data_IF_707561973973
#
_entry.id   IF_707561973973
#
_cell.length_a   1.000
_cell.length_b   1.000
_cell.length_c   1.000
_cell.angle_alpha   90.00
_cell.angle_beta   90.00
_cell.angle_gamma   90.00
#
_symmetry.space_group_name_H-M   'P 1'
#
loop_
_entity.id
_entity.type
_entity.pdbx_description
1 polymer ?
#
# COMPACT_ATOMS: atom_id res chain seq x y z
N UNK A 1 11.11 1.04 23.88
CA UNK A 1 11.12 2.60 23.24
C UNK A 1 10.16 3.41 24.21
N UNK A 2 11.03 4.55 24.40
CA UNK A 2 10.12 5.77 25.35
C UNK A 2 9.87 6.81 23.88
N UNK A 3 8.13 6.84 24.05
CA UNK A 3 7.60 8.14 22.81
C UNK A 3 7.68 9.64 24.03
N UNK A 4 8.07 10.18 23.28
CA UNK A 4 8.10 11.58 23.74
C UNK A 4 7.56 12.90 22.24
N UNK A 5 6.48 13.57 22.71
CA UNK A 5 5.69 14.60 21.89
C UNK A 5 5.93 15.52 22.58
N UNK A 6 6.35 16.33 21.39
CA UNK A 6 6.78 18.21 21.95
C UNK A 6 5.76 18.83 21.16
N UNK A 7 5.25 19.80 21.86
CA UNK A 7 4.30 21.03 20.59
C UNK A 7 5.15 22.12 21.06
N UNK A 8 5.18 22.52 19.20
CA UNK A 8 5.35 23.92 19.71
C UNK A 8 4.89 24.51 18.58
N UNK A 9 4.31 25.48 19.02
CA UNK A 9 3.13 26.88 18.33
C UNK A 9 3.85 28.12 17.03
N UNK A 10 5.14 27.41 17.24
CA UNK A 10 6.30 28.24 16.53
C UNK A 10 6.85 27.76 14.99
N UNK A 11 6.13 26.07 14.88
CA UNK A 11 6.40 25.18 13.67
C UNK A 11 5.54 25.42 12.68
N UNK A 12 6.43 25.91 11.22
CA UNK A 12 5.48 26.57 10.36
C UNK A 12 4.85 24.91 9.71
N UNK A 13 5.51 23.92 10.21
CA UNK A 13 4.98 22.53 9.45
C UNK A 13 5.62 21.16 10.38
N UNK A 14 5.29 20.21 10.46
CA UNK A 14 5.09 19.29 11.88
C UNK A 14 5.96 18.08 11.31
N UNK A 15 7.23 18.23 11.99
CA UNK A 15 8.43 17.78 11.85
C UNK A 15 8.78 16.70 12.74
N UNK A 16 9.30 15.30 12.09
CA UNK A 16 9.86 14.11 13.34
C UNK A 16 11.39 13.57 13.22
N UNK A 17 11.68 14.20 14.55
CA UNK A 17 13.19 13.86 14.82
C UNK A 17 13.62 12.68 15.45
N UNK A 18 13.75 11.42 14.56
CA UNK A 18 14.47 10.10 14.93
C UNK A 18 15.39 10.25 16.40
N UNK A 19 15.69 9.99 17.32
CA UNK A 19 16.75 9.94 18.00
C UNK A 19 17.13 8.69 18.60
N UNK A 20 18.25 7.98 18.27
CA UNK A 20 18.58 6.50 18.68
C UNK A 20 19.76 6.40 19.22
N UNK A 21 20.64 5.28 19.65
CA UNK A 21 21.65 5.23 20.27
C UNK A 21 22.58 4.90 19.17
N UNK A 22 21.67 4.06 18.42
CA UNK A 22 22.49 3.45 16.86
C UNK A 22 21.12 3.46 15.69
N UNK A 23 21.71 3.16 13.99
CA UNK A 23 20.99 2.92 13.27
C UNK A 23 20.60 1.47 13.14
N UNK A 24 19.63 1.19 13.66
CA UNK A 24 19.32 -0.54 13.40
C UNK A 24 17.97 -0.66 12.96
N UNK A 25 17.85 -2.25 12.21
CA UNK A 25 16.47 -2.31 12.20
C UNK A 25 15.48 -2.04 12.44
N UNK A 26 14.66 -1.51 13.56
CA UNK A 26 14.29 -1.00 14.29
C UNK A 26 13.56 0.26 13.77
N UNK A 27 14.94 1.33 13.85
CA UNK A 27 15.05 2.57 13.77
C UNK A 27 14.73 2.56 11.78
N UNK A 28 15.62 1.62 11.23
CA UNK A 28 14.88 1.85 9.85
C UNK A 28 13.77 1.97 9.56
N UNK A 29 12.86 0.50 10.07
CA UNK A 29 11.15 0.74 10.06
C UNK A 29 10.34 1.68 10.18
N UNK A 30 10.67 2.17 11.24
CA UNK A 30 10.14 3.86 11.89
C UNK A 30 10.49 4.60 10.76
N UNK A 31 11.74 4.76 10.49
CA UNK A 31 11.91 5.98 9.59
C UNK A 31 11.47 5.43 7.86
N UNK A 32 10.57 4.27 7.36
CA UNK A 32 10.00 4.25 6.77
C UNK A 32 8.76 4.20 6.67
N UNK A 33 8.28 3.67 7.81
CA UNK A 33 6.78 4.01 8.14
C UNK A 33 6.31 5.41 8.57
N UNK A 34 7.31 6.85 8.49
CA UNK A 34 6.88 7.70 8.90
C UNK A 34 7.33 8.28 7.64
N UNK A 35 8.11 8.29 6.45
CA UNK A 35 8.08 8.66 5.39
C UNK A 35 6.76 8.10 4.23
N UNK A 36 6.44 6.83 4.46
CA UNK A 36 5.18 6.23 4.02
C UNK A 36 3.81 7.08 4.66
N UNK A 37 3.68 7.89 5.93
CA UNK A 37 2.58 8.69 5.98
C UNK A 37 2.34 10.24 5.87
N UNK A 38 3.80 10.72 5.71
CA UNK A 38 3.87 12.17 4.90
C UNK A 38 2.80 12.16 4.57
N UNK A 39 1.84 11.15 3.69
CA UNK A 39 0.82 12.22 3.42
C UNK A 39 0.55 13.20 2.48
N UNK A 40 1.20 13.38 1.48
CA UNK A 40 0.78 13.80 0.28
C UNK A 40 0.55 12.80 -0.34
N UNK A 41 -0.98 12.10 -1.11
CA UNK A 41 -1.29 11.42 -1.79
C UNK A 41 -0.38 11.21 -3.20
N UNK A 42 0.80 10.72 -3.07
CA UNK A 42 1.56 10.86 -4.44
C UNK A 42 1.39 10.56 -5.46
N UNK A 43 0.45 11.90 -6.37
CA UNK A 43 -0.03 12.02 -7.50
C UNK A 43 0.96 11.52 -8.82
N UNK A 44 0.61 10.93 -9.62
CA UNK A 44 1.20 10.50 -10.75
C UNK A 44 0.90 11.76 -11.51
N UNK A 45 1.79 12.25 -12.62
CA UNK A 45 1.31 13.16 -13.50
C UNK A 45 0.95 12.10 -15.06
N UNK A 46 -0.34 12.05 -15.36
CA UNK A 46 -0.97 11.12 -16.39
C UNK A 46 -1.27 11.89 -17.11
N UNK A 47 -1.47 11.51 -18.70
CA UNK A 47 -1.84 12.04 -19.78
C UNK A 47 -3.20 11.79 -20.76
N UNK A 48 -4.62 12.02 -20.35
CA UNK A 48 -5.34 12.16 -21.60
C UNK A 48 -5.43 13.16 -22.67
N UNK A 49 -5.20 12.31 -23.75
CA UNK A 49 -5.10 13.84 -24.87
C UNK A 49 -4.34 15.29 -24.56
N UNK A 50 -4.65 16.19 -24.70
CA UNK A 50 -4.63 17.21 -24.33
C UNK A 50 -4.24 17.97 -23.08
N UNK A 51 -4.87 16.88 -21.85
CA UNK A 51 -5.27 17.10 -20.84
C UNK A 51 -4.39 16.66 -19.42
N UNK A 52 -3.32 17.22 -18.69
CA UNK A 52 -2.76 16.39 -17.54
C UNK A 52 -3.99 16.57 -16.67
N UNK A 53 -3.29 15.57 -15.77
CA UNK A 53 -4.57 14.81 -14.51
C UNK A 53 -2.97 14.43 -13.22
N UNK A 54 -3.44 14.62 -11.99
CA UNK A 54 -2.91 14.53 -10.88
C UNK A 54 -3.44 13.20 -10.47
N UNK A 55 -3.27 12.33 -10.96
CA UNK A 55 -3.75 10.93 -10.20
C UNK A 55 -3.49 10.31 -9.18
N UNK A 56 -3.95 10.18 -7.64
CA UNK A 56 -3.51 9.60 -6.52
C UNK A 56 -3.02 7.95 -7.05
N UNK A 57 -1.82 7.45 -6.14
CA UNK A 57 -0.96 6.43 -6.50
C UNK A 57 -2.14 5.27 -5.85
N UNK A 58 -3.28 5.65 -4.79
CA UNK A 58 -3.93 4.78 -4.32
C UNK A 58 -5.09 4.57 -5.62
N UNK A 59 -5.04 5.36 -6.65
CA UNK A 59 -6.18 4.85 -7.46
C UNK A 59 -6.22 4.44 -8.13
N UNK A 60 -4.31 4.05 -8.55
CA UNK A 60 -4.07 3.28 -9.79
C UNK A 60 -3.77 1.81 -9.01
N UNK A 61 -4.47 0.75 -10.18
CA UNK A 61 -4.53 -0.29 -10.21
C UNK A 61 -3.42 -1.44 -10.67
N UNK A 62 -3.10 -0.82 -12.04
CA UNK A 62 -2.11 -1.50 -12.23
C UNK A 62 -1.41 -0.34 -13.97
N UNK A 63 -0.10 -0.71 -13.88
CA UNK A 63 0.35 -0.20 -15.23
C UNK A 63 0.78 -1.13 -16.22
N UNK A 64 0.37 -1.30 -17.61
CA UNK A 64 0.72 -1.65 -18.60
C UNK A 64 1.54 -0.99 -19.82
N UNK A 65 2.69 -1.66 -20.17
CA UNK A 65 3.03 -1.46 -21.86
C UNK A 65 1.93 -2.02 -23.00
N UNK A 66 1.45 -1.25 -23.40
CA UNK A 66 0.49 -1.58 -24.61
C UNK A 66 1.22 -0.83 -26.27
N UNK A 67 1.77 -1.69 -26.61
CA UNK A 67 2.61 -1.16 -28.18
C UNK A 67 3.98 -0.51 -27.39
N UNK A 68 4.08 0.60 -27.87
CA UNK A 68 4.99 1.27 -27.16
C UNK A 68 5.00 2.55 -25.92
N UNK A 69 3.24 2.55 -25.32
CA UNK A 69 2.98 3.42 -24.46
C UNK A 69 3.08 2.81 -23.37
N UNK A 70 3.10 3.17 -22.25
CA UNK A 70 3.25 2.99 -20.69
C UNK A 70 1.59 3.56 -20.36
N UNK A 71 0.58 2.66 -19.99
CA UNK A 71 -0.98 2.76 -19.73
C UNK A 71 -0.71 3.03 -17.90
N UNK A 72 -1.34 3.75 -17.52
CA UNK A 72 -1.95 3.55 -16.27
C UNK A 72 -3.47 3.23 -16.31
N UNK A 73 -3.51 2.16 -15.59
CA UNK A 73 -5.27 2.47 -14.96
C UNK A 73 -5.34 2.54 -13.53
N UNK A 74 -7.02 3.32 -13.87
CA UNK A 74 -7.59 3.42 -12.66
C UNK A 74 -8.94 2.87 -12.60
N UNK A 75 -9.76 2.28 -11.58
CA UNK A 75 -11.00 1.44 -11.72
C UNK A 75 -11.71 1.52 -13.31
N UNK A 76 -11.70 3.21 -13.84
CA UNK A 76 -12.61 3.22 -15.11
C UNK A 76 -11.81 3.59 -16.04
N UNK A 77 -11.11 4.47 -15.66
CA UNK A 77 -10.40 4.87 -16.55
C UNK A 77 -8.79 4.95 -17.19
N UNK A 78 -8.41 4.86 -18.55
CA UNK A 78 -6.65 4.48 -18.71
C UNK A 78 -6.32 5.94 -19.19
N UNK A 79 -4.92 5.81 -18.76
CA UNK A 79 -4.21 7.48 -18.95
C UNK A 79 -2.64 6.69 -19.57
N UNK A 80 -2.08 8.21 -20.53
CA UNK A 80 -0.79 7.83 -20.89
C UNK A 80 0.15 8.15 -19.54
N UNK A 81 1.34 7.27 -19.07
CA UNK A 81 1.95 7.18 -18.61
C UNK A 81 2.98 7.75 -18.92
N UNK A 82 4.14 9.31 -19.01
CA UNK A 82 5.19 9.81 -19.16
C UNK A 82 6.79 8.49 -19.17
N UNK A 83 6.67 7.84 -18.01
CA UNK A 83 7.24 7.14 -17.82
C UNK A 83 8.01 5.88 -18.86
N UNK A 84 9.20 5.55 -18.61
CA UNK A 84 9.13 4.19 -18.99
C UNK A 84 8.85 2.82 -17.42
N UNK A 85 8.47 1.42 -17.86
CA UNK A 85 8.33 0.68 -16.77
C UNK A 85 8.83 0.74 -15.94
N UNK A 86 10.31 0.87 -16.45
CA UNK A 86 11.99 0.65 -15.34
C UNK A 86 11.82 1.20 -14.21
N UNK A 87 11.67 2.99 -15.04
CA UNK A 87 11.64 3.92 -14.29
C UNK A 87 10.80 4.00 -13.05
N UNK A 88 9.77 3.91 -13.36
CA UNK A 88 8.62 3.54 -12.65
C UNK A 88 8.32 2.60 -11.84
N UNK A 89 9.26 1.15 -12.09
CA UNK A 89 9.59 0.10 -10.94
C UNK A 89 10.74 0.70 -9.88
N UNK A 90 11.29 1.86 -10.11
CA UNK A 90 12.04 2.24 -9.31
C UNK A 90 11.43 3.14 -8.47
N UNK A 91 10.49 4.05 -9.03
CA UNK A 91 9.77 4.95 -8.21
C UNK A 91 8.60 4.79 -7.63
N UNK A 92 8.07 3.70 -7.94
CA UNK A 92 7.21 2.96 -6.78
C UNK A 92 7.53 1.97 -6.07
N UNK A 93 7.59 2.40 -4.99
CA UNK A 93 7.70 1.03 -3.06
C UNK A 93 6.29 0.99 -2.98
N UNK A 94 6.73 0.11 -1.67
CA UNK A 94 5.48 -0.95 -0.99
C UNK A 94 4.76 -1.35 -1.53
N UNK A 95 3.42 -0.58 -2.25
CA UNK A 95 2.32 -1.46 -2.65
C UNK A 95 2.44 -1.98 -4.18
N UNK A 96 3.05 -1.68 -4.98
CA UNK A 96 3.53 -1.78 -6.73
C UNK A 96 4.28 -3.18 -6.44
N UNK A 97 4.16 -3.72 -7.19
CA UNK A 97 5.17 -5.17 -7.70
C UNK A 97 4.86 -5.29 -9.16
N UNK A 98 6.09 -5.73 -9.88
CA UNK A 98 6.03 -6.23 -11.10
C UNK A 98 5.48 -7.96 -11.50
N UNK A 99 4.37 -7.85 -12.30
CA UNK A 99 4.27 -8.98 -12.43
C UNK A 99 4.35 -9.30 -13.97
N UNK A 100 5.15 -9.04 -14.96
CA UNK A 100 5.43 -9.51 -16.01
C UNK A 100 6.05 -8.74 -16.57
N UNK A 101 7.02 -8.82 -17.89
CA UNK A 101 8.12 -7.85 -18.35
C UNK A 101 7.34 -6.69 -18.94
N UNK A 102 6.08 -6.40 -19.14
CA UNK A 102 5.02 -5.36 -19.34
C UNK A 102 4.19 -4.94 -18.46
N UNK A 103 4.44 -5.32 -17.17
CA UNK A 103 3.40 -5.03 -16.01
C UNK A 103 3.58 -4.73 -14.71
N UNK A 104 3.41 -3.78 -14.18
CA UNK A 104 3.38 -3.42 -12.48
C UNK A 104 2.26 -3.14 -11.88
N UNK A 105 1.58 -3.87 -10.73
CA UNK A 105 0.53 -3.69 -10.24
C UNK A 105 0.32 -3.22 -8.80
N UNK A 106 -0.60 -2.29 -8.33
CA UNK A 106 -0.95 -2.21 -7.17
C UNK A 106 -1.90 -3.37 -6.44
N UNK A 107 -0.63 -3.93 -5.59
CA UNK A 107 -1.26 -5.43 -4.49
C UNK A 107 -2.73 -4.80 -3.76
N UNK A 108 -2.89 -3.84 -3.35
CA UNK A 108 -4.14 -3.37 -2.90
C UNK A 108 -5.41 -3.68 -3.22
N UNK A 109 -5.24 -3.87 -4.57
CA UNK A 109 -6.54 -3.72 -5.56
C UNK A 109 -6.95 -5.01 -5.75
N UNK A 110 -5.68 -5.99 -5.74
CA UNK A 110 -6.08 -7.02 -6.36
C UNK A 110 -7.10 -8.12 -5.00
N UNK A 111 -7.82 -8.72 -6.22
CA UNK A 111 -9.39 -9.00 -6.09
C UNK A 111 -8.97 -10.72 -5.59
N UNK A 112 -8.39 -11.40 -6.89
CA UNK A 112 -8.40 -12.47 -7.17
C UNK A 112 -6.81 -12.95 -8.44
N UNK A 113 -6.73 -14.34 -8.00
CA UNK A 113 -5.24 -15.01 -9.36
C UNK A 113 -6.12 -15.90 -9.51
N UNK A 114 -6.14 -15.93 -10.64
CA UNK A 114 -6.84 -17.58 -11.38
C UNK A 114 -5.59 -17.95 -11.69
N UNK A 115 -5.10 -19.16 -11.18
CA UNK A 115 -3.64 -19.92 -11.43
C UNK A 115 -3.97 -20.93 -12.79
N UNK A 116 -3.18 -20.62 -13.92
CA UNK A 116 -2.74 -21.31 -14.99
C UNK A 116 -1.16 -21.73 -14.27
N UNK A 117 -1.40 -23.43 -14.96
CA UNK A 117 -0.14 -24.11 -14.51
C UNK A 117 1.25 -23.99 -16.03
N UNK A 118 0.31 -24.20 -17.11
CA UNK A 118 1.36 -24.30 -18.29
C UNK A 118 1.27 -22.95 -18.78
N UNK A 119 0.48 -21.73 -18.52
CA UNK A 119 0.67 -20.10 -18.71
C UNK A 119 0.74 -19.56 -18.43
N UNK A 120 0.43 -18.00 -18.38
CA UNK A 120 -0.09 -16.82 -17.45
C UNK A 120 -0.85 -16.52 -16.74
N UNK A 121 -0.94 -16.51 -15.26
CA UNK A 121 -2.06 -16.42 -14.38
C UNK A 121 -2.63 -15.29 -14.80
N UNK A 122 -4.63 -15.15 -14.39
CA UNK A 122 -5.19 -14.40 -14.51
C UNK A 122 -5.46 -13.25 -13.01
N UNK A 123 -5.27 -12.33 -13.28
CA UNK A 123 -5.04 -11.35 -11.69
C UNK A 123 -6.90 -9.96 -12.21
N UNK A 124 -7.75 -10.68 -11.28
CA UNK A 124 -9.04 -9.34 -11.48
C UNK A 124 -8.42 -8.54 -9.89
N UNK A 125 -9.41 -7.71 -10.34
CA UNK A 125 -9.55 -6.40 -9.11
C UNK A 125 -10.20 -5.80 -8.62
N UNK A 126 -10.34 -5.50 -7.50
CA UNK A 126 -11.62 -5.14 -6.57
C UNK A 126 -12.60 -4.00 -7.09
N UNK A 127 -13.94 -4.12 -7.18
CA UNK A 127 -14.61 -3.52 -7.95
C UNK A 127 -14.32 -2.69 -8.96
N UNK A 128 -13.69 -3.59 -9.80
CA UNK A 128 -13.49 -3.48 -11.41
C UNK A 128 -13.65 -4.46 -12.69
N UNK A 129 -13.85 -3.90 -13.69
CA UNK A 129 -13.70 -5.49 -14.45
C UNK A 129 -12.40 -5.26 -15.10
N UNK A 130 -11.67 -4.51 -15.10
CA UNK A 130 -10.20 -4.77 -15.82
C UNK A 130 -9.84 -6.20 -14.89
N UNK A 131 -8.91 -6.32 -16.01
CA UNK A 131 -7.62 -8.02 -15.69
C UNK A 131 -6.22 -7.66 -16.52
N UNK A 132 -5.31 -8.69 -15.78
CA UNK A 132 -4.26 -8.46 -16.56
C UNK A 132 -4.04 -9.65 -16.21
N UNK A 133 -2.38 -9.89 -16.79
CA UNK A 133 -1.73 -11.44 -16.45
C UNK A 133 -0.41 -11.39 -15.50
N UNK A 134 -0.49 -12.33 -14.46
CA UNK A 134 1.24 -12.46 -14.45
C UNK A 134 1.50 -13.75 -14.95
N UNK A 135 3.00 -13.47 -15.64
CA UNK A 135 4.02 -13.78 -15.84
C UNK A 135 4.12 -15.32 -15.41
N UNK A 136 4.47 -16.51 -15.22
CA UNK A 136 5.24 -18.12 -14.61
C UNK A 136 6.11 -17.46 -14.08
N UNK A 137 7.53 -16.95 -14.44
CA UNK A 137 8.50 -16.31 -13.45
C UNK A 137 8.42 -15.25 -12.44
N UNK A 138 7.16 -14.54 -12.52
CA UNK A 138 6.65 -13.55 -11.37
C UNK A 138 5.57 -14.15 -10.70
N UNK A 139 4.96 -14.87 -10.69
CA UNK A 139 3.50 -15.43 -10.02
C UNK A 139 4.12 -16.10 -8.80
N UNK A 140 5.34 -16.69 -8.04
CA UNK A 140 5.91 -17.17 -6.87
C UNK A 140 5.63 -15.95 -6.06
N UNK A 141 6.57 -14.67 -6.78
CA UNK A 141 6.82 -13.45 -6.37
C UNK A 141 5.51 -12.54 -5.47
N UNK A 142 4.33 -12.84 -6.56
CA UNK A 142 3.16 -12.21 -6.21
C UNK A 142 2.56 -12.55 -5.49
N UNK A 143 2.46 -14.10 -5.26
CA UNK A 143 1.64 -14.83 -3.72
C UNK A 143 2.23 -14.73 -2.85
N UNK A 144 3.86 -14.60 -2.82
CA UNK A 144 4.65 -14.43 -1.52
C UNK A 144 4.28 -12.96 -1.09
N UNK A 145 4.55 -12.23 -1.66
CA UNK A 145 4.06 -10.81 -1.77
C UNK A 145 2.72 -10.83 -1.03
N UNK A 146 1.48 -10.94 -1.35
CA UNK A 146 0.19 -11.04 -1.07
C UNK A 146 0.16 -11.48 -0.11
N UNK A 147 0.78 -13.01 0.67
CA UNK A 147 0.49 -14.09 1.52
C UNK A 147 1.36 -13.03 3.02
N UNK A 148 2.60 -12.40 2.40
CA UNK A 148 2.89 -11.70 4.03
C UNK A 148 2.36 -10.52 4.01
N UNK A 149 1.28 -9.80 3.26
CA UNK A 149 0.38 -8.37 3.61
C UNK A 149 -0.94 -8.89 4.26
N UNK A 150 -1.14 -10.46 4.19
CA UNK A 150 -2.23 -10.88 4.79
C UNK A 150 -1.92 -11.23 6.32
N UNK A 151 -0.78 -11.70 6.87
CA UNK A 151 -0.29 -12.42 7.83
C UNK A 151 0.26 -10.78 8.79
N UNK A 152 0.80 -9.87 8.19
CA UNK A 152 0.54 -8.10 8.62
C UNK A 152 -0.57 -7.59 8.87
N UNK A 153 -1.71 -8.09 8.07
CA UNK A 153 -3.05 -7.60 8.83
C UNK A 153 -3.67 -8.10 9.71
N UNK A 154 -3.46 -9.67 9.94
CA UNK A 154 -3.67 -10.33 10.69
C UNK A 154 -3.74 -9.97 12.02
N UNK A 155 -2.33 -9.55 11.99
CA UNK A 155 -0.99 -9.34 13.68
C UNK A 155 -1.99 -8.06 14.02
N UNK A 156 -2.03 -7.15 13.18
CA UNK A 156 -2.92 -5.60 13.65
C UNK A 156 -4.35 -6.20 14.41
N UNK A 157 -4.88 -7.42 14.21
CA UNK A 157 -6.28 -7.56 14.27
C UNK A 157 -6.14 -8.25 16.03
N UNK A 158 -5.53 -9.26 15.76
CA UNK A 158 -5.59 -9.85 17.16
C UNK A 158 -5.18 -8.99 18.48
N UNK A 159 -4.61 -7.88 18.22
CA UNK A 159 -4.24 -6.70 18.75
C UNK A 159 -5.46 -6.29 19.54
N UNK A 160 -6.71 -6.07 18.10
CA UNK A 160 -7.93 -5.06 18.46
C UNK A 160 -8.36 -5.41 18.90
N UNK A 161 -9.03 -6.71 18.90
CA UNK A 161 -9.60 -8.06 19.66
C UNK A 161 -9.77 -8.05 21.40
N UNK A 162 -8.27 -8.11 21.55
CA UNK A 162 -7.59 -8.27 23.45
C UNK A 162 -7.97 -7.10 24.16
N UNK A 163 -8.10 -5.77 23.25
CA UNK A 163 -8.11 -4.43 23.67
C UNK A 163 -9.62 -3.81 23.73
N UNK A 164 -10.10 -4.87 23.00
CA UNK A 164 -11.93 -4.51 23.10
C UNK A 164 -12.57 -5.09 24.50
N UNK A 165 -12.05 -6.54 24.46
CA UNK A 165 -12.82 -7.19 25.72
C UNK A 165 -11.70 -7.05 27.15
N UNK A 166 -10.66 -6.26 27.47
CA UNK A 166 -10.39 -5.99 28.75
C UNK A 166 -11.20 -4.48 28.75
N UNK A 167 -11.70 -3.98 27.85
CA UNK A 167 -12.55 -2.13 28.34
C UNK A 167 -13.45 -3.26 28.21
N UNK A 168 -14.21 -3.76 28.19
CA UNK A 168 -15.96 -4.19 28.43
C UNK A 168 -15.78 -5.03 29.92
N UNK A 169 -14.71 -5.32 30.12
CA UNK A 169 -14.47 -6.60 31.71
C UNK A 169 -14.27 -5.01 32.93
N UNK A 170 -13.93 -3.82 32.51
CA UNK A 170 -13.60 -3.25 33.47
C UNK A 170 -14.49 -2.16 33.72
N UNK A 171 -15.42 -2.05 32.67
CA UNK A 171 -17.23 -1.15 32.65
C UNK A 171 -17.95 -2.18 33.51
N UNK A 172 -18.27 -3.38 33.74
CA UNK A 172 -18.66 -4.51 34.72
C UNK A 172 -18.40 -4.13 35.79
N UNK A 173 -17.14 -3.86 36.17
CA UNK A 173 -16.95 -3.95 37.67
C UNK A 173 -16.91 -1.83 38.38
N UNK A 174 -16.93 -1.40 37.34
CA UNK A 174 -17.23 -0.07 38.02
C UNK A 174 -18.43 0.02 38.39
N UNK A 175 -19.44 -0.23 37.37
CA UNK A 175 -20.78 -0.21 37.80
C UNK A 175 -21.32 -0.74 38.76
N UNK A 176 -20.46 -1.89 40.02
CA UNK A 176 -20.93 -2.54 41.10
C UNK A 176 -20.65 -1.80 41.93
N UNK A 177 -19.86 -0.28 42.40
CA UNK A 177 -19.31 -0.06 43.50
C UNK A 177 -19.66 1.65 43.63
N UNK A 178 -21.21 1.83 43.15
CA UNK A 178 -21.44 3.26 43.46
C UNK A 178 -23.00 3.47 44.32
N UNK A 179 -23.00 1.99 44.70
CA UNK A 179 -24.48 2.08 45.71
C UNK A 179 -23.83 1.62 46.98
N UNK A 180 -23.78 1.66 48.05
CA UNK A 180 -23.26 1.27 49.24
C UNK A 180 -22.24 2.27 50.00
#
# INVERSE_FOLDING_TARGET
>A
MKVKIEIQETLEEDEVVIRCSSLNEAVISLQNFISEQNGTSRCLKLTDKETDYFVPMEKIYFFDTEGRELRAHTADRIFSCGYKLYELEELLSGNFLRISKSTIVNLDHIYSITRNLTASSLVEFNGSSKKTLVSRGYYRLLTERLRDRKLKGAAGMAGKQESGRQRDLKEQDNAGNSKG
#
